data_IF_255885773238
#
_entry.id   IF_255885773238
#
_cell.length_a   1.000
_cell.length_b   1.000
_cell.length_c   1.000
_cell.angle_alpha   90.00
_cell.angle_beta   90.00
_cell.angle_gamma   90.00
#
_symmetry.space_group_name_H-M   'P 1'
#
loop_
_entity.id
_entity.type
_entity.pdbx_description
1 polymer ?
#
# COMPACT_ATOMS: atom_id res chain seq x y z
N UNK A 1 -6.48 -33.60 -13.85
CA UNK A 1 -5.94 -32.22 -14.14
C UNK A 1 -6.73 -31.15 -14.47
N UNK A 2 -7.77 -31.04 -15.20
CA UNK A 2 -8.70 -29.71 -14.99
C UNK A 2 -9.46 -29.46 -13.81
N UNK A 3 -9.82 -30.12 -12.80
CA UNK A 3 -10.16 -29.83 -11.44
C UNK A 3 -9.28 -28.86 -10.11
N UNK A 4 -8.12 -29.23 -10.74
CA UNK A 4 -7.31 -28.29 -10.33
C UNK A 4 -6.77 -26.89 -10.45
N UNK A 5 -6.91 -26.43 -11.98
CA UNK A 5 -7.04 -25.66 -12.72
C UNK A 5 -7.91 -24.46 -12.53
N UNK A 6 -9.00 -24.96 -12.29
CA UNK A 6 -10.48 -24.60 -11.92
C UNK A 6 -9.97 -23.70 -10.69
N UNK A 7 -9.65 -24.71 -9.38
CA UNK A 7 -9.58 -23.62 -7.90
C UNK A 7 -8.74 -22.83 -8.02
N UNK A 8 -7.75 -23.03 -8.71
CA UNK A 8 -6.45 -21.91 -8.57
C UNK A 8 -6.71 -20.79 -9.16
N UNK A 9 -7.56 -20.46 -10.13
CA UNK A 9 -8.39 -19.36 -10.57
C UNK A 9 -9.14 -18.63 -9.82
N UNK A 10 -9.38 -19.07 -9.01
CA UNK A 10 -10.63 -18.78 -7.96
C UNK A 10 -9.75 -18.10 -6.84
N UNK A 11 -9.19 -18.53 -6.05
CA UNK A 11 -8.13 -18.28 -5.36
C UNK A 11 -7.06 -17.33 -5.89
N UNK A 12 -6.83 -17.04 -7.04
CA UNK A 12 -6.42 -15.64 -7.82
C UNK A 12 -6.94 -14.72 -8.09
N UNK A 13 -8.56 -14.53 -8.34
CA UNK A 13 -9.28 -13.81 -7.64
C UNK A 13 -9.33 -13.13 -6.40
N UNK A 14 -9.61 -14.02 -5.64
CA UNK A 14 -9.70 -13.38 -4.15
C UNK A 14 -8.42 -12.72 -4.04
N UNK A 15 -7.14 -13.17 -4.10
CA UNK A 15 -6.10 -12.07 -3.91
C UNK A 15 -6.05 -11.09 -4.43
N UNK A 16 -6.68 -10.87 -5.66
CA UNK A 16 -6.83 -9.65 -6.33
C UNK A 16 -7.68 -8.64 -5.59
N UNK A 17 -9.02 -9.40 -5.81
CA UNK A 17 -9.71 -8.68 -4.76
C UNK A 17 -9.53 -7.70 -3.06
N UNK A 18 -8.55 -8.66 -2.93
CA UNK A 18 -7.89 -8.07 -1.35
C UNK A 18 -6.97 -7.36 -1.74
N UNK A 19 -6.10 -7.01 -2.94
CA UNK A 19 -5.56 -6.31 -3.30
C UNK A 19 -5.84 -5.13 -3.41
N UNK A 20 -6.77 -5.17 -3.89
CA UNK A 20 -7.36 -3.86 -4.47
C UNK A 20 -8.18 -3.19 -2.98
N UNK A 21 -9.07 -4.18 -1.65
CA UNK A 21 -9.74 -3.61 -0.75
C UNK A 21 -8.23 -2.47 0.23
N UNK A 22 -7.20 -3.92 0.09
CA UNK A 22 -5.95 -2.85 0.88
C UNK A 22 -5.33 -1.46 -0.03
N UNK A 23 -5.27 -1.55 -0.80
CA UNK A 23 -4.74 -0.22 -2.19
C UNK A 23 -5.94 0.82 -1.63
N UNK A 24 -7.32 0.35 -1.54
CA UNK A 24 -8.57 1.39 -0.96
C UNK A 24 -8.04 2.03 0.47
N UNK A 25 -8.04 0.85 1.02
CA UNK A 25 -7.46 1.41 2.08
C UNK A 25 -6.51 2.26 2.76
N UNK A 26 -5.05 2.01 1.78
CA UNK A 26 -3.90 3.03 1.88
C UNK A 26 -4.25 4.78 0.94
N UNK A 27 -5.02 4.21 0.68
CA UNK A 27 -5.42 5.33 -0.42
C UNK A 27 -6.43 6.28 0.72
N UNK A 28 -7.19 5.77 1.61
CA UNK A 28 -7.89 6.33 2.34
C UNK A 28 -6.97 7.11 3.47
N UNK A 29 -5.94 6.40 4.05
CA UNK A 29 -5.32 6.82 5.09
C UNK A 29 -4.34 7.95 4.64
N UNK A 30 -3.96 7.85 3.22
CA UNK A 30 -3.05 9.13 2.72
C UNK A 30 -4.08 10.54 2.42
N UNK A 31 -5.59 9.97 1.95
CA UNK A 31 -6.13 11.24 2.04
C UNK A 31 -6.33 11.88 3.32
N UNK A 32 -6.62 11.32 4.29
CA UNK A 32 -6.86 11.78 5.83
C UNK A 32 -5.49 12.28 6.34
N UNK A 33 -4.45 11.83 5.83
CA UNK A 33 -3.27 12.50 6.32
C UNK A 33 -2.75 13.78 5.68
N UNK A 34 -2.98 13.98 4.41
CA UNK A 34 -3.17 15.08 3.76
C UNK A 34 -3.82 15.97 3.99
N UNK A 35 -5.39 16.11 4.80
CA UNK A 35 -6.29 16.52 5.54
C UNK A 35 -5.68 16.90 6.58
N UNK A 36 -5.35 16.41 7.53
CA UNK A 36 -4.58 16.41 8.65
C UNK A 36 -3.10 17.78 8.64
N UNK A 37 -1.90 17.38 7.28
CA UNK A 37 -1.21 17.93 7.30
C UNK A 37 -1.60 19.29 6.44
N UNK A 38 -2.59 19.55 6.20
CA UNK A 38 -3.04 20.75 5.14
C UNK A 38 -2.39 21.95 5.31
N UNK A 39 -2.15 22.84 6.52
CA UNK A 39 -1.48 23.60 6.70
C UNK A 39 -0.26 23.71 7.00
N UNK A 40 0.58 22.54 7.55
CA UNK A 40 2.16 22.28 7.23
C UNK A 40 2.57 22.81 5.55
N UNK A 41 1.58 22.05 4.55
CA UNK A 41 2.05 22.38 3.37
C UNK A 41 1.58 23.09 2.92
N UNK A 42 0.82 24.01 2.82
CA UNK A 42 0.58 25.41 2.61
C UNK A 42 1.97 26.06 2.95
N UNK A 43 2.49 26.15 4.58
CA UNK A 43 3.37 27.01 4.50
C UNK A 43 4.54 26.54 3.97
N UNK A 44 5.08 25.39 3.89
CA UNK A 44 5.96 24.93 2.86
C UNK A 44 5.74 25.56 1.29
N UNK A 45 4.81 25.39 0.84
CA UNK A 45 4.25 26.15 -0.61
C UNK A 45 4.73 26.92 -0.47
N UNK A 46 3.95 28.16 0.57
CA UNK A 46 4.16 29.65 1.01
C UNK A 46 5.66 30.08 1.02
N UNK A 47 6.56 29.31 1.42
CA UNK A 47 8.11 29.63 1.20
C UNK A 47 9.05 28.99 -0.17
N UNK A 48 8.08 28.63 -0.66
CA UNK A 48 8.82 28.63 -1.75
C UNK A 48 8.97 26.69 -2.48
N UNK A 49 8.64 25.81 -1.62
CA UNK A 49 8.63 24.14 -2.06
C UNK A 49 7.69 24.42 -3.56
N UNK A 50 8.07 23.40 -4.07
CA UNK A 50 7.54 22.59 -5.31
C UNK A 50 6.65 22.23 -5.28
N UNK A 51 5.19 22.04 -5.86
CA UNK A 51 4.19 20.64 -5.88
C UNK A 51 5.14 19.64 -6.05
N UNK A 52 5.91 19.26 -6.92
CA UNK A 52 6.66 18.58 -6.85
C UNK A 52 7.55 17.11 -5.75
N UNK A 53 7.75 18.72 -5.10
CA UNK A 53 8.63 17.91 -3.60
C UNK A 53 7.27 17.47 -2.41
N UNK A 54 6.38 18.50 -2.51
CA UNK A 54 5.22 17.53 -1.87
C UNK A 54 4.83 16.19 -2.26
N UNK A 55 4.41 16.47 -3.82
CA UNK A 55 4.07 15.04 -4.49
C UNK A 55 4.69 13.98 -4.16
N UNK A 56 6.56 14.54 -4.00
CA UNK A 56 7.20 13.30 -3.83
C UNK A 56 7.58 12.52 -2.86
N UNK A 57 7.29 13.75 -1.75
CA UNK A 57 7.45 13.34 -0.22
C UNK A 57 6.14 12.22 0.18
N UNK A 58 4.85 12.45 -0.57
CA UNK A 58 3.56 11.48 -0.19
C UNK A 58 3.70 10.24 -0.83
N UNK A 59 4.18 10.09 -1.86
CA UNK A 59 4.27 8.97 -2.98
C UNK A 59 5.52 8.50 -1.86
N UNK A 60 6.95 8.73 -2.06
CA UNK A 60 7.82 8.18 -0.80
C UNK A 60 6.89 7.53 0.54
N UNK A 61 6.28 8.28 0.89
CA UNK A 61 5.53 7.99 2.44
C UNK A 61 4.73 6.90 2.02
N UNK A 62 3.66 6.44 0.55
CA UNK A 62 3.27 5.95 0.28
C UNK A 62 3.98 4.35 0.15
N UNK A 63 4.91 4.75 -0.75
CA UNK A 63 5.83 3.29 -0.90
C UNK A 63 6.49 3.10 0.34
N UNK A 64 6.92 3.30 1.24
CA UNK A 64 7.23 3.06 2.40
C UNK A 64 6.88 2.36 3.35
N UNK A 65 5.38 2.92 3.44
CA UNK A 65 4.14 1.76 4.00
C UNK A 65 4.18 0.90 3.45
N UNK A 66 3.68 0.33 1.87
CA UNK A 66 3.55 -0.65 1.43
C UNK A 66 4.64 -1.55 1.14
N UNK A 67 5.99 -0.96 1.55
CA UNK A 67 7.22 -1.99 2.05
C UNK A 67 7.37 -2.74 2.77
N UNK A 68 7.17 -1.82 3.99
CA UNK A 68 7.26 -2.11 5.32
C UNK A 68 5.79 -3.11 5.81
N UNK A 69 4.70 -2.34 5.29
CA UNK A 69 3.17 -3.35 5.78
C UNK A 69 3.60 -4.72 4.91
N UNK A 70 4.52 -4.74 3.55
CA UNK A 70 4.73 -6.09 2.72
C UNK A 70 5.97 -6.94 3.26
N UNK A 71 6.65 -6.62 3.62
CA UNK A 71 7.42 -7.04 4.87
C UNK A 71 7.49 -7.70 6.56
N UNK A 72 6.11 -7.06 6.59
CA UNK A 72 5.78 -7.59 7.85
C UNK A 72 4.91 -8.54 7.79
N UNK A 73 3.85 -8.38 6.05
CA UNK A 73 2.77 -9.26 6.08
C UNK A 73 3.69 -10.87 5.57
N UNK A 74 5.06 -10.99 5.03
CA UNK A 74 5.77 -12.10 4.91
C UNK A 74 6.24 -12.52 6.13
N UNK A 75 7.05 -11.61 7.19
CA UNK A 75 6.99 -12.05 8.43
C UNK A 75 5.76 -12.74 9.29
N UNK A 76 5.04 -12.51 9.25
CA UNK A 76 3.53 -13.03 9.83
C UNK A 76 2.97 -14.06 9.05
N UNK A 77 3.30 -14.28 7.57
CA UNK A 77 3.06 -14.87 6.52
C UNK A 77 3.86 -16.57 7.25
N UNK A 78 5.16 -16.20 7.45
CA UNK A 78 6.07 -16.98 7.56
C UNK A 78 5.90 -17.89 9.39
N UNK A 79 5.67 -16.79 10.36
CA UNK A 79 5.05 -16.93 11.46
C UNK A 79 4.00 -17.88 11.63
N UNK A 80 3.05 -17.85 10.68
CA UNK A 80 1.83 -18.57 10.67
C UNK A 80 1.97 -20.18 10.44
N UNK A 81 3.12 -20.12 8.96
CA UNK A 81 3.19 -21.35 8.42
C UNK A 81 3.37 -22.34 9.10
N UNK A 82 4.70 -21.76 10.67
CA UNK A 82 5.57 -22.68 11.46
C UNK A 82 4.78 -22.91 12.45
N UNK A 83 3.55 -21.77 13.01
CA UNK A 83 2.84 -22.46 13.83
C UNK A 83 1.68 -23.74 13.41
N UNK A 84 1.31 -23.55 12.16
CA UNK A 84 0.32 -24.61 11.47
C UNK A 84 1.08 -25.92 11.43
N UNK A 85 2.28 -25.74 10.93
CA UNK A 85 3.02 -27.07 10.99
C UNK A 85 3.30 -28.04 12.30
N UNK A 86 3.37 -27.05 13.35
CA UNK A 86 2.95 -27.42 14.37
C UNK A 86 1.91 -28.03 14.95
N UNK A 87 0.69 -27.27 14.55
CA UNK A 87 -0.76 -28.18 14.97
C UNK A 87 -1.23 -29.40 13.59
N UNK A 88 -0.76 -29.49 12.45
CA UNK A 88 -1.25 -30.59 11.24
C UNK A 88 -0.27 -30.41 10.49
N UNK A 89 0.31 -31.93 10.67
CA UNK A 89 1.03 -32.81 9.69
C UNK A 89 0.61 -33.32 8.09
N UNK A 90 -0.84 -32.92 7.80
CA UNK A 90 -1.37 -33.33 6.55
C UNK A 90 -1.11 -32.37 5.67
N UNK A 91 -0.91 -30.93 6.13
CA UNK A 91 -0.75 -29.93 4.93
C UNK A 91 0.46 -29.14 5.14
N UNK A 92 1.42 -29.56 4.00
CA UNK A 92 2.58 -28.75 3.65
C UNK A 92 2.09 -27.67 3.08
N UNK A 93 3.06 -26.40 3.83
CA UNK A 93 2.95 -25.29 3.14
C UNK A 93 4.67 -24.61 2.23
N UNK A 94 3.95 -24.85 0.92
CA UNK A 94 5.51 -24.20 0.36
C UNK A 94 5.29 -23.21 0.17
N UNK A 95 6.06 -22.67 0.65
CA UNK A 95 6.59 -21.25 0.25
C UNK A 95 7.97 -20.77 -1.06
N UNK A 96 7.74 -20.16 -2.24
CA UNK A 96 8.12 -20.01 -3.49
C UNK A 96 8.23 -18.55 -2.96
N UNK A 97 10.24 -18.44 -3.34
CA UNK A 97 10.78 -17.49 -3.43
C UNK A 97 9.92 -16.21 -4.68
N UNK A 98 9.78 -16.82 -5.71
CA UNK A 98 9.12 -16.00 -6.68
C UNK A 98 8.10 -15.80 -6.59
N UNK A 99 6.84 -16.36 -5.35
CA UNK A 99 5.69 -15.52 -5.41
C UNK A 99 6.04 -14.72 -4.24
N UNK A 100 7.00 -14.62 -3.25
CA UNK A 100 7.08 -13.67 -2.40
C UNK A 100 7.41 -12.21 -3.47
N UNK A 101 8.51 -12.58 -4.80
CA UNK A 101 9.09 -11.41 -4.52
C UNK A 101 7.88 -10.60 -5.70
N UNK A 102 7.03 -11.90 -6.38
CA UNK A 102 5.62 -11.00 -6.86
C UNK A 102 4.95 -10.35 -6.50
N UNK A 103 4.51 -10.96 -5.19
CA UNK A 103 3.71 -10.31 -3.96
C UNK A 103 4.39 -8.80 -3.33
N UNK A 104 5.27 -8.85 -3.91
CA UNK A 104 6.15 -7.81 -3.20
C UNK A 104 5.73 -6.41 -4.29
N UNK A 105 6.31 -7.02 -5.52
CA UNK A 105 6.00 -5.95 -6.77
C UNK A 105 4.96 -5.46 -6.85
N UNK A 106 3.80 -6.21 -6.78
CA UNK A 106 2.31 -6.34 -6.66
C UNK A 106 1.68 -5.39 -5.41
N UNK A 107 2.09 -5.53 -4.56
CA UNK A 107 1.89 -4.72 -3.44
C UNK A 107 2.36 -2.98 -4.09
N UNK A 108 3.57 -2.94 -4.23
CA UNK A 108 4.23 -1.90 -4.51
C UNK A 108 3.81 -1.47 -5.86
N UNK A 109 3.26 -1.75 -6.59
CA UNK A 109 2.51 -1.16 -7.95
C UNK A 109 1.38 -0.44 -7.58
N UNK A 110 0.76 -1.45 -6.68
CA UNK A 110 -0.76 -1.07 -5.88
C UNK A 110 -0.40 0.34 -5.14
N UNK A 111 0.33 0.28 -4.37
CA UNK A 111 0.74 0.97 -3.56
C UNK A 111 1.15 2.84 -4.29
N UNK A 112 1.99 2.61 -5.03
CA UNK A 112 2.37 4.01 -6.30
C UNK A 112 0.79 4.53 -6.47
N UNK A 113 -0.01 3.34 -7.56
CA UNK A 113 -1.01 3.81 -8.43
C UNK A 113 -2.29 4.41 -6.99
N UNK A 114 -2.45 3.86 -5.66
CA UNK A 114 -3.34 4.44 -4.79
C UNK A 114 -2.83 5.29 -4.53
N UNK A 115 -1.29 5.78 -4.09
CA UNK A 115 -0.38 6.91 -3.46
C UNK A 115 -0.43 7.82 -4.35
N UNK A 116 -0.39 7.67 -5.61
CA UNK A 116 -0.37 8.86 -6.71
C UNK A 116 -1.52 10.02 -6.58
N UNK A 117 -2.59 9.54 -6.63
CA UNK A 117 -4.04 10.26 -6.28
C UNK A 117 -4.06 11.37 -5.24
N UNK A 118 -3.68 10.79 -3.74
CA UNK A 118 -3.65 11.65 -2.77
C UNK A 118 -2.35 12.19 -2.49
N UNK A 119 -1.15 12.11 -3.29
CA UNK A 119 0.04 13.06 -3.56
C UNK A 119 -0.32 13.70 -4.60
N UNK A 120 -1.35 13.59 -5.58
CA UNK A 120 -1.49 14.90 -6.43
C UNK A 120 -2.41 15.73 -5.92
N UNK A 121 -3.35 15.90 -5.10
CA UNK A 121 -4.36 16.48 -4.67
C UNK A 121 -3.51 17.38 -3.57
N UNK A 122 -2.58 16.53 -2.59
CA UNK A 122 -1.83 18.02 -1.61
C UNK A 122 -1.03 18.61 -2.78
N UNK A 123 -0.74 17.95 -3.93
CA UNK A 123 0.08 19.27 -4.59
C UNK A 123 -0.31 20.11 -5.36
N UNK A 124 -1.72 19.79 -5.59
CA UNK A 124 -2.75 20.60 -6.34
C UNK A 124 -3.43 21.93 -4.99
N UNK A 125 -3.05 21.99 -4.08
CA UNK A 125 -3.31 22.57 -2.91
C UNK A 125 -2.95 24.09 -2.76
N UNK A 126 -4.19 25.22 -3.02
CA UNK A 126 -3.90 26.04 -2.73
C UNK A 126 -3.06 27.10 -1.23
N UNK A 127 -2.04 27.65 -1.68
CA UNK A 127 -1.54 27.75 -0.09
C UNK A 127 -1.90 29.00 0.42
N UNK A 128 -2.57 29.85 -0.33
CA UNK A 128 -3.55 30.92 0.83
C UNK A 128 -5.16 29.90 1.62
N UNK A 129 -5.49 29.53 0.88
CA UNK A 129 -6.56 28.39 1.17
C UNK A 129 -6.23 27.71 2.49
N UNK A 130 -5.14 26.88 2.20
CA UNK A 130 -4.59 26.19 3.33
C UNK A 130 -4.10 27.24 4.49
N UNK A 131 -4.00 28.16 4.35
CA UNK A 131 -3.23 28.96 5.85
C UNK A 131 -4.94 29.81 6.15
N UNK A 132 -6.17 29.83 5.32
CA UNK A 132 -7.04 30.64 6.33
C UNK A 132 -8.02 28.85 6.54
N UNK A 133 -7.85 28.14 6.75
CA UNK A 133 -8.90 27.19 7.25
C UNK A 133 -8.24 27.06 8.45
N UNK A 134 -8.70 27.97 9.57
CA UNK A 134 -8.48 27.83 10.58
C UNK A 134 -6.94 28.73 11.19
#
# INVERSE_FOLDING_TARGET
>A
MQHVTGSKRRLIGWGVLLLIVGGIGVMNIMLVSVTERTKEIGVRMAVGARASDIMQQFLIEAVLVCLLGSSLGVALSLGIGLLFSLFSSNFSMVYSAASIITAFVCSSLIGVIFGFFPAKRAAEMDPIRALERE
#
